data_IF_279301132782
#
_entry.id   IF_279301132782
#
_cell.length_a   1.000
_cell.length_b   1.000
_cell.length_c   1.000
_cell.angle_alpha   90.00
_cell.angle_beta   90.00
_cell.angle_gamma   90.00
#
_symmetry.space_group_name_H-M   'P 1'
#
loop_
_entity.id
_entity.type
_entity.pdbx_description
1 polymer ?
#
# COMPACT_ATOMS: atom_id res chain seq x y z
N UNK A 1 8.99 21.16 -29.90
CA UNK A 1 7.69 21.39 -30.80
C UNK A 1 6.94 19.29 -30.61
N UNK A 2 5.73 18.96 -29.82
CA UNK A 2 5.72 17.97 -29.21
C UNK A 2 5.09 17.18 -30.45
N UNK A 3 5.93 15.87 -30.72
CA UNK A 3 5.49 14.83 -32.21
C UNK A 3 4.41 14.37 -31.32
N UNK A 4 4.08 13.60 -30.40
CA UNK A 4 2.78 13.03 -30.01
C UNK A 4 1.73 13.36 -30.14
N UNK A 5 0.69 12.86 -30.99
CA UNK A 5 -0.63 13.00 -30.89
C UNK A 5 -1.57 12.27 -29.66
N UNK A 6 -1.09 12.35 -28.94
CA UNK A 6 -1.43 11.50 -27.68
C UNK A 6 -2.02 12.26 -26.67
N UNK A 7 -3.60 12.27 -26.28
CA UNK A 7 -3.57 13.14 -24.67
C UNK A 7 -3.09 12.85 -23.67
N UNK A 8 -2.42 13.85 -23.31
CA UNK A 8 -1.50 13.90 -21.74
C UNK A 8 -2.63 13.32 -20.59
N UNK A 9 -2.14 12.64 -19.81
CA UNK A 9 -2.89 12.37 -18.17
C UNK A 9 -3.07 13.72 -17.57
N UNK A 10 -4.38 14.43 -17.36
CA UNK A 10 -4.84 15.14 -16.69
C UNK A 10 -4.75 15.06 -14.60
N UNK A 11 -4.47 15.72 -14.08
CA UNK A 11 -4.35 15.79 -12.67
C UNK A 11 -5.38 15.15 -12.02
N UNK A 12 -6.45 15.45 -13.02
CA UNK A 12 -7.89 14.51 -12.47
C UNK A 12 -7.73 13.29 -12.35
N UNK A 13 -7.12 12.42 -13.58
CA UNK A 13 -6.53 11.32 -13.36
C UNK A 13 -5.92 10.62 -12.67
N UNK A 14 -4.69 11.41 -12.13
CA UNK A 14 -3.30 11.40 -11.15
C UNK A 14 -4.54 11.38 -9.43
N UNK A 15 -5.37 12.47 -9.42
CA UNK A 15 -6.33 12.14 -8.19
C UNK A 15 -7.01 11.08 -8.11
N UNK A 16 -7.93 10.60 -9.08
CA UNK A 16 -8.15 9.37 -8.96
C UNK A 16 -8.19 8.68 -8.88
N UNK A 17 -6.44 7.95 -9.22
CA UNK A 17 -5.20 6.41 -8.71
C UNK A 17 -5.03 6.99 -7.10
N UNK A 18 -4.93 8.43 -6.67
CA UNK A 18 -4.51 7.97 -5.46
C UNK A 18 -5.89 8.15 -4.53
N UNK A 19 -7.13 8.28 -4.81
CA UNK A 19 -8.46 8.08 -4.00
C UNK A 19 -8.29 6.62 -4.24
N UNK A 20 -8.28 5.60 -5.63
CA UNK A 20 -7.92 4.27 -5.60
C UNK A 20 -7.10 3.60 -4.86
N UNK A 21 -5.70 4.09 -4.80
CA UNK A 21 -4.83 3.64 -3.91
C UNK A 21 -5.19 3.52 -2.54
N UNK A 22 -5.51 5.14 -1.74
CA UNK A 22 -6.26 5.01 -0.82
C UNK A 22 -7.02 4.21 -0.17
N UNK A 23 -8.02 3.48 -0.82
CA UNK A 23 -9.02 2.13 -0.55
C UNK A 23 -8.23 1.46 -0.67
N UNK A 24 -7.59 0.83 -1.54
CA UNK A 24 -6.79 -0.51 -1.41
C UNK A 24 -6.16 -0.33 -0.16
N UNK A 25 -5.65 0.67 0.72
CA UNK A 25 -5.00 0.51 1.78
C UNK A 25 -5.84 0.75 2.81
N UNK A 26 -7.05 0.80 2.82
CA UNK A 26 -8.29 0.51 4.06
C UNK A 26 -8.84 -0.71 3.62
N UNK A 27 -8.68 -1.28 3.02
CA UNK A 27 -9.07 -2.79 2.75
C UNK A 27 -8.06 -3.41 3.56
N UNK A 28 -6.59 -3.27 3.05
CA UNK A 28 -5.83 -3.90 4.06
C UNK A 28 -5.62 -3.18 5.23
N UNK A 29 -5.81 -2.41 5.56
CA UNK A 29 -6.11 -1.96 7.25
C UNK A 29 -7.14 -2.63 7.97
N UNK A 30 -8.53 -2.69 7.43
CA UNK A 30 -9.56 -3.78 7.66
C UNK A 30 -8.79 -5.02 7.83
N UNK A 31 -7.98 -5.79 6.81
CA UNK A 31 -7.88 -7.16 6.92
C UNK A 31 -7.35 -6.94 8.21
N UNK A 32 -6.10 -6.46 8.69
CA UNK A 32 -5.09 -6.76 9.89
C UNK A 32 -5.73 -6.45 10.94
N UNK A 33 -7.16 -5.51 11.25
CA UNK A 33 -7.39 -5.09 12.50
C UNK A 33 -8.21 -6.41 12.37
N UNK A 34 -9.05 -7.03 11.61
CA UNK A 34 -10.01 -8.30 11.61
C UNK A 34 -8.58 -9.35 11.87
N UNK A 35 -7.95 -9.70 11.32
CA UNK A 35 -7.19 -10.43 11.96
C UNK A 35 -6.52 -10.68 13.33
N UNK A 36 -5.83 -9.49 13.61
CA UNK A 36 -6.03 -9.09 14.95
C UNK A 36 -6.79 -9.48 16.24
N UNK A 37 -7.58 -9.22 16.02
CA UNK A 37 -9.21 -8.92 16.57
C UNK A 37 -9.34 -10.76 16.57
N UNK A 38 -9.28 -11.33 16.05
CA UNK A 38 -8.74 -13.21 15.64
C UNK A 38 -7.70 -13.67 16.69
N UNK A 39 -6.59 -12.95 16.82
CA UNK A 39 -5.81 -13.81 17.41
C UNK A 39 -6.21 -13.31 19.30
N UNK A 40 -6.82 -12.51 19.15
CA UNK A 40 -7.17 -12.05 20.79
C UNK A 40 -6.03 -10.66 20.97
N UNK A 41 -5.51 -10.00 20.64
CA UNK A 41 -4.65 -9.22 20.99
C UNK A 41 -5.46 -7.66 20.87
N UNK A 42 -6.32 -7.40 20.16
CA UNK A 42 -6.83 -6.36 20.53
C UNK A 42 -8.42 -6.43 21.17
N UNK A 43 -8.78 -5.69 22.38
CA UNK A 43 -10.28 -5.91 23.15
C UNK A 43 -11.34 -5.46 22.09
N UNK A 44 -11.27 -4.77 21.18
CA UNK A 44 -12.34 -4.22 20.08
C UNK A 44 -12.46 -3.88 19.39
N UNK A 45 -12.83 -4.35 18.24
CA UNK A 45 -12.51 -3.98 16.57
C UNK A 45 -12.88 -2.89 16.36
N UNK A 46 -13.86 -1.99 17.22
CA UNK A 46 -13.78 -0.46 16.92
C UNK A 46 -13.28 0.46 18.41
N UNK A 47 -11.93 1.07 17.91
CA UNK A 47 -11.18 1.74 19.59
C UNK A 47 -10.37 2.56 18.37
N UNK A 48 -9.98 3.43 19.72
CA UNK A 48 -8.68 4.38 18.65
C UNK A 48 -7.99 4.15 18.31
N UNK A 49 -7.47 2.78 18.39
CA UNK A 49 -6.71 2.13 17.13
C UNK A 49 -7.34 2.12 15.93
N UNK A 50 -7.97 2.28 15.43
CA UNK A 50 -8.72 1.99 14.18
C UNK A 50 -8.26 3.32 13.62
N UNK A 51 -9.23 4.25 14.35
CA UNK A 51 -8.81 5.79 14.02
C UNK A 51 -7.60 6.31 13.41
N UNK A 52 -6.32 5.72 14.73
CA UNK A 52 -4.93 6.03 14.45
C UNK A 52 -4.57 5.09 12.94
N UNK A 53 -5.25 4.04 12.77
CA UNK A 53 -4.37 3.53 11.82
C UNK A 53 -5.44 4.47 10.16
N UNK A 54 -6.33 4.69 10.52
CA UNK A 54 -7.18 5.19 9.57
C UNK A 54 -6.12 6.78 9.16
N UNK A 55 -6.07 7.49 10.09
CA UNK A 55 -5.69 8.72 10.34
C UNK A 55 -3.71 8.05 9.28
N UNK A 56 -3.08 7.48 9.84
CA UNK A 56 -1.87 6.92 9.25
C UNK A 56 -1.95 6.64 7.87
N UNK A 57 -2.81 5.92 7.42
CA UNK A 57 -3.00 5.44 5.82
C UNK A 57 -3.35 6.88 4.94
N UNK A 58 -3.83 7.93 5.91
CA UNK A 58 -4.59 9.44 5.46
C UNK A 58 -2.90 9.65 4.93
N UNK A 59 -2.64 10.19 6.12
CA UNK A 59 -0.93 10.64 6.52
C UNK A 59 0.05 9.80 5.42
N UNK A 60 0.16 8.80 5.13
CA UNK A 60 0.54 8.13 3.93
C UNK A 60 0.42 8.22 2.74
N UNK A 61 -0.79 8.17 2.17
CA UNK A 61 -1.48 8.59 1.01
C UNK A 61 -1.43 9.92 0.85
N UNK A 62 -1.07 10.72 1.90
CA UNK A 62 -0.50 12.24 0.88
C UNK A 62 0.55 12.41 0.60
N UNK A 63 1.23 11.67 1.92
CA UNK A 63 2.69 11.93 1.90
C UNK A 63 3.43 11.50 0.17
N UNK A 64 3.18 10.21 -0.24
CA UNK A 64 3.22 9.54 -1.23
C UNK A 64 2.28 10.43 -2.18
N UNK A 65 1.26 10.65 -2.13
CA UNK A 65 0.98 11.67 -3.34
C UNK A 65 1.35 12.84 -3.94
N UNK A 66 2.04 13.71 -2.61
CA UNK A 66 3.04 14.75 -3.08
C UNK A 66 4.29 14.67 -3.43
N UNK A 67 4.83 13.28 -3.59
CA UNK A 67 6.14 12.65 -3.49
C UNK A 67 6.43 12.37 -4.87
N UNK A 68 4.77 11.85 -5.13
CA UNK A 68 4.80 10.98 -6.90
C UNK A 68 4.38 12.04 -7.35
N UNK A 69 3.94 13.33 -7.38
CA UNK A 69 3.18 14.56 -7.93
C UNK A 69 4.92 14.98 -9.24
N UNK A 70 5.52 15.09 -8.37
CA UNK A 70 7.42 15.71 -8.84
C UNK A 70 7.58 14.42 -10.00
N UNK A 71 7.71 12.85 -9.87
CA UNK A 71 8.19 12.06 -11.09
C UNK A 71 7.00 12.25 -12.10
N UNK A 72 5.82 12.14 -12.13
CA UNK A 72 4.59 12.19 -12.75
C UNK A 72 4.71 13.35 -13.47
N UNK A 73 5.06 14.68 -12.97
CA UNK A 73 4.94 15.87 -14.25
C UNK A 73 6.13 15.41 -15.72
N UNK A 74 7.33 14.88 -14.75
CA UNK A 74 8.70 14.93 -15.10
C UNK A 74 8.63 13.92 -16.13
N UNK A 75 7.91 12.72 -15.78
CA UNK A 75 7.91 11.88 -16.76
C UNK A 75 6.70 11.76 -17.96
N UNK A 76 5.66 12.15 -17.39
CA UNK A 76 4.63 12.62 -18.69
C UNK A 76 5.21 13.77 -19.47
N UNK A 77 5.91 14.46 -19.00
CA UNK A 77 6.61 15.41 -20.09
C UNK A 77 7.77 15.22 -20.90
N UNK A 78 7.94 13.85 -20.99
CA UNK A 78 9.27 12.73 -21.34
C UNK A 78 8.50 12.00 -22.75
N UNK A 79 7.63 11.27 -22.27
CA UNK A 79 6.37 11.10 -23.01
C UNK A 79 5.19 10.61 -22.31
N UNK A 80 4.55 11.24 -23.65
CA UNK A 80 2.52 10.82 -22.77
C UNK A 80 2.57 9.08 -22.53
N UNK A 81 1.65 9.24 -21.86
CA UNK A 81 0.99 7.69 -21.01
C UNK A 81 2.26 7.14 -20.13
N UNK A 82 3.52 7.35 -20.23
CA UNK A 82 4.74 6.31 -19.66
C UNK A 82 4.79 7.57 -18.17
N UNK A 83 4.54 7.87 -17.86
CA UNK A 83 4.19 8.57 -16.39
C UNK A 83 3.08 7.82 -15.74
N UNK A 84 2.01 7.73 -15.91
CA UNK A 84 0.79 7.48 -15.46
C UNK A 84 1.42 6.14 -15.42
N UNK A 85 1.85 4.50 -16.30
CA UNK A 85 2.13 3.48 -15.94
C UNK A 85 3.08 3.45 -15.03
N UNK A 86 4.35 4.37 -14.72
CA UNK A 86 5.44 4.45 -14.11
C UNK A 86 4.55 4.66 -12.32
N UNK A 87 3.55 5.37 -12.18
CA UNK A 87 3.10 5.76 -11.01
C UNK A 87 2.36 4.61 -10.56
N UNK A 88 1.64 3.75 -11.62
CA UNK A 88 0.70 2.77 -11.09
C UNK A 88 1.68 2.01 -10.93
N UNK A 89 3.05 1.38 -11.45
CA UNK A 89 3.93 0.44 -11.04
C UNK A 89 4.14 0.53 -9.61
N UNK A 90 4.63 1.85 -9.29
CA UNK A 90 4.74 2.22 -8.07
C UNK A 90 4.10 2.11 -7.08
N UNK A 91 2.76 2.60 -7.28
CA UNK A 91 1.79 2.13 -5.96
C UNK A 91 1.34 0.75 -6.12
N UNK A 92 1.48 -0.46 -6.66
CA UNK A 92 1.44 -1.41 -6.55
C UNK A 92 2.58 -2.17 -6.06
N UNK A 93 3.99 -1.51 -6.05
CA UNK A 93 4.68 -2.11 -5.44
C UNK A 93 4.83 -1.80 -3.99
N UNK A 94 4.26 -0.15 -3.63
CA UNK A 94 3.64 -0.07 -2.23
C UNK A 94 3.14 -0.63 -1.57
N UNK A 95 1.62 -0.69 -2.51
CA UNK A 95 0.50 -2.18 -1.53
C UNK A 95 1.06 -3.45 -1.61
N UNK A 96 2.15 -3.81 -2.00
CA UNK A 96 3.16 -5.50 -1.99
C UNK A 96 3.53 -5.16 -0.71
N UNK A 97 4.40 -4.11 -0.54
CA UNK A 97 5.27 -3.71 0.86
C UNK A 97 4.34 -3.84 2.04
N UNK A 98 2.98 -3.35 1.81
CA UNK A 98 2.53 -2.86 2.73
C UNK A 98 1.64 -4.00 3.37
N UNK A 99 1.15 -4.78 2.50
CA UNK A 99 0.44 -6.19 2.55
C UNK A 99 1.62 -7.17 3.22
N UNK A 100 2.84 -6.87 2.75
CA UNK A 100 3.74 -8.03 3.29
C UNK A 100 4.05 -7.47 4.76
N UNK A 101 4.29 -5.87 5.02
CA UNK A 101 4.36 -5.28 6.45
C UNK A 101 3.76 -6.01 7.50
N UNK A 102 2.25 -5.81 7.14
CA UNK A 102 1.14 -6.35 7.70
C UNK A 102 0.66 -7.48 7.82
N UNK A 103 0.93 -8.43 7.14
CA UNK A 103 1.10 -10.24 6.98
C UNK A 103 2.05 -10.41 8.62
N UNK A 104 3.12 -9.61 8.66
CA UNK A 104 5.02 -9.89 9.25
C UNK A 104 3.99 -8.95 10.82
N UNK A 105 3.54 -8.21 10.96
CA UNK A 105 2.90 -7.79 12.04
C UNK A 105 1.78 -8.50 12.60
N UNK A 106 1.06 -9.43 11.70
CA UNK A 106 -0.13 -10.19 12.33
C UNK A 106 0.62 -11.44 12.68
N UNK A 107 1.49 -11.82 11.74
CA UNK A 107 2.46 -13.37 12.71
C UNK A 107 3.14 -13.02 13.76
N UNK A 108 4.21 -11.80 14.03
CA UNK A 108 4.90 -11.66 14.49
C UNK A 108 4.28 -10.73 16.02
N UNK A 109 3.44 -10.23 15.99
CA UNK A 109 2.82 -8.96 16.84
C UNK A 109 3.67 -7.80 17.18
N UNK A 110 4.61 -8.05 16.62
CA UNK A 110 5.91 -6.59 16.77
C UNK A 110 6.02 -6.24 15.39
N UNK A 111 6.08 -4.81 15.45
CA UNK A 111 6.06 -3.85 14.23
C UNK A 111 7.17 -3.96 13.58
N UNK A 112 7.63 -4.20 12.31
CA UNK A 112 9.14 -4.79 11.61
C UNK A 112 9.84 -3.45 11.32
N UNK A 113 9.60 -2.24 11.38
CA UNK A 113 10.62 -0.89 11.36
C UNK A 113 10.79 -0.57 12.70
N UNK A 114 10.06 -1.24 13.96
CA UNK A 114 11.14 -1.56 15.52
C UNK A 114 11.83 -1.88 15.54
N UNK A 115 12.77 -3.37 14.29
CA UNK A 115 13.39 -4.57 14.77
C UNK A 115 14.18 -4.99 13.47
N UNK A 116 14.03 -4.01 12.54
CA UNK A 116 14.47 -4.08 10.94
C UNK A 116 16.25 -4.42 11.46
N UNK A 117 16.68 -3.68 12.63
CA UNK A 117 18.52 -4.02 13.24
C UNK A 117 18.53 -5.18 13.50
N UNK A 118 17.54 -5.36 14.40
CA UNK A 118 17.94 -7.09 15.52
C UNK A 118 17.60 -8.12 14.81
N UNK A 119 16.70 -8.38 13.68
CA UNK A 119 16.26 -9.52 13.10
C UNK A 119 17.10 -10.44 11.74
N UNK A 120 17.30 -11.98 11.93
CA UNK A 120 18.11 -12.46 10.96
C UNK A 120 17.54 -13.00 9.68
N UNK A 121 17.76 -12.76 9.13
CA UNK A 121 17.06 -12.74 7.52
C UNK A 121 16.58 -14.25 7.77
N UNK A 122 17.07 -15.51 8.00
CA UNK A 122 16.37 -16.88 8.37
C UNK A 122 14.80 -16.70 8.82
N UNK A 123 14.25 -15.51 9.86
CA UNK A 123 13.70 -15.31 10.36
C UNK A 123 12.12 -14.77 9.45
N UNK A 124 13.17 -13.95 8.65
CA UNK A 124 11.98 -13.14 7.57
C UNK A 124 11.40 -14.42 6.39
N UNK A 125 12.71 -15.27 5.92
CA UNK A 125 12.49 -16.20 5.08
C UNK A 125 11.34 -17.33 5.44
N UNK A 126 11.24 -17.86 6.68
CA UNK A 126 10.86 -18.54 7.23
C UNK A 126 9.29 -18.16 7.60
N UNK A 127 8.82 -16.85 7.91
CA UNK A 127 8.04 -16.12 8.30
C UNK A 127 6.86 -16.12 6.69
N UNK A 128 7.63 -15.88 5.68
CA UNK A 128 7.15 -15.62 4.31
C UNK A 128 6.63 -17.13 3.75
N UNK A 129 7.51 -17.84 4.11
CA UNK A 129 7.28 -19.45 3.81
C UNK A 129 6.11 -19.64 4.86
N UNK A 130 5.54 -19.48 5.65
CA UNK A 130 4.73 -20.10 6.74
C UNK A 130 3.20 -18.81 6.79
N UNK A 131 3.36 -17.68 6.70
CA UNK A 131 2.55 -16.79 6.45
C UNK A 131 1.51 -17.02 4.93
N UNK A 132 1.11 -18.22 4.87
CA UNK A 132 0.21 -18.54 3.60
C UNK A 132 -0.88 -18.01 3.95
N UNK A 133 -1.07 -16.99 4.73
CA UNK A 133 -2.68 -16.13 4.74
C UNK A 133 -3.19 -16.43 3.39
N UNK A 134 -3.85 -17.17 3.03
CA UNK A 134 -5.14 -17.00 1.56
C UNK A 134 -5.85 -16.28 1.35
N UNK A 135 -5.64 -15.89 2.61
CA UNK A 135 -6.91 -14.32 2.48
C UNK A 135 -6.02 -13.11 2.64
N UNK A 136 -4.94 -12.73 2.45
CA UNK A 136 -3.95 -11.68 2.19
C UNK A 136 -3.75 -11.72 0.58
N UNK A 137 -3.55 -12.37 0.11
CA UNK A 137 -3.48 -13.01 -1.66
C UNK A 137 -4.77 -12.36 -1.96
N UNK A 138 -5.89 -12.98 -1.28
CA UNK A 138 -7.08 -12.28 -2.44
C UNK A 138 -7.39 -11.13 -1.74
N UNK A 139 -6.92 -10.13 -0.75
CA UNK A 139 -6.72 -8.54 -0.63
C UNK A 139 -6.04 -7.75 -1.30
N UNK A 140 -4.75 -8.95 -1.77
CA UNK A 140 -3.74 -8.36 -2.71
C UNK A 140 -4.26 -8.07 -4.03
N UNK A 141 -4.97 -9.14 -4.29
CA UNK A 141 -5.84 -9.40 -5.66
C UNK A 141 -6.81 -8.16 -5.98
N UNK A 142 -8.02 -8.33 -4.67
CA UNK A 142 -8.89 -7.54 -4.63
C UNK A 142 -8.27 -5.64 -5.00
N UNK A 143 -7.55 -5.46 -4.48
CA UNK A 143 -6.51 -3.98 -4.26
C UNK A 143 -6.37 -3.59 -5.78
N UNK A 144 -5.17 -4.73 -6.50
CA UNK A 144 -4.83 -4.95 -7.57
C UNK A 144 -6.33 -4.61 -8.63
N UNK A 145 -7.31 -5.57 -8.73
CA UNK A 145 -8.25 -4.95 -9.46
C UNK A 145 -9.18 -3.50 -9.28
N UNK A 146 -8.97 -3.20 -7.85
CA UNK A 146 -9.72 -1.37 -7.99
C UNK A 146 -8.70 -0.46 -8.60
N UNK A 147 -7.11 -0.44 -8.59
CA UNK A 147 -6.29 0.24 -9.08
C UNK A 147 -6.25 0.24 -10.72
#
# INVERSE_FOLDING_TARGET
MNTSKLERYSLKQYTRLMISFFGCLLVLAVYQYITLYFKGVVDSIFGVSILIALVHQIGFTSIVGIVLVFPFNFWENLRPKYGFNLIITVLVLLLIVEATLISYYCTTLVPLGSDLLGYSLSDIKMTIINSGDKLLYLYLLIGIIML
#
